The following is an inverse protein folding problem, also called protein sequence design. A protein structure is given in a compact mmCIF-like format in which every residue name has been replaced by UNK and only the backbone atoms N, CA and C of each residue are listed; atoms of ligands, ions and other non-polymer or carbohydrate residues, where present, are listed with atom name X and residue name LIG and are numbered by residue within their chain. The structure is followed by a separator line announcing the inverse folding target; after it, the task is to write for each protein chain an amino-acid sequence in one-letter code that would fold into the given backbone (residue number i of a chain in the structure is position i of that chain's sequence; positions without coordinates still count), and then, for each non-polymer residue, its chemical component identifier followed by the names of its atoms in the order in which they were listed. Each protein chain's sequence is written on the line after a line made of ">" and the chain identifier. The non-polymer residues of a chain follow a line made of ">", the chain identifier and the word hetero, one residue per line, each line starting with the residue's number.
data_IF_500995614330
#
_entry.id   IF_500995614330
#
_cell.length_a   1.000
_cell.length_b   1.000
_cell.length_c   1.000
_cell.angle_alpha   90.00
_cell.angle_beta   90.00
_cell.angle_gamma   90.00
#
_symmetry.space_group_name_H-M   'P 1'
#
loop_
_entity.id
_entity.type
_entity.pdbx_description
1 polymer ?
#
# COMPACT_ATOMS: atom_id res chain seq x y z
N UNK A 1 -42.35 -55.08 -4.59
CA UNK A 1 -42.19 -53.85 -4.26
C UNK A 1 -41.94 -54.11 -2.64
N UNK A 2 -40.30 -53.36 -2.24
CA UNK A 2 -40.24 -53.90 -1.00
C UNK A 2 -40.72 -53.78 0.22
N UNK A 3 -41.15 -54.44 0.96
CA UNK A 3 -42.77 -54.02 1.90
C UNK A 3 -42.40 -53.50 3.11
N UNK A 4 -42.98 -53.01 4.31
CA UNK A 4 -42.43 -52.56 5.46
C UNK A 4 -41.33 -52.38 5.99
N UNK A 5 -40.58 -53.18 5.81
CA UNK A 5 -39.03 -52.96 6.58
C UNK A 5 -38.55 -52.03 5.57
N UNK A 6 -38.38 -51.68 4.22
CA UNK A 6 -37.59 -50.93 3.64
C UNK A 6 -38.40 -49.30 4.02
N UNK A 7 -39.52 -49.56 4.76
CA UNK A 7 -40.00 -47.99 5.44
C UNK A 7 -38.87 -47.77 6.56
N UNK A 8 -39.21 -48.57 7.38
CA UNK A 8 -38.62 -48.56 8.99
C UNK A 8 -37.30 -48.29 8.54
N UNK A 9 -36.17 -48.75 7.56
CA UNK A 9 -34.93 -48.65 7.45
C UNK A 9 -34.88 -47.02 6.80
N UNK A 10 -35.62 -46.38 6.09
CA UNK A 10 -35.43 -45.26 5.54
C UNK A 10 -35.95 -44.01 6.79
N UNK A 11 -36.66 -44.53 7.64
CA UNK A 11 -37.02 -43.80 8.93
C UNK A 11 -36.04 -44.14 10.13
N UNK A 12 -35.60 -44.75 9.95
CA UNK A 12 -33.66 -45.23 11.01
C UNK A 12 -32.79 -44.53 10.09
N UNK A 13 -32.65 -43.84 8.84
CA UNK A 13 -31.46 -43.41 8.08
C UNK A 13 -31.95 -42.02 8.56
N UNK A 14 -33.79 -41.56 8.03
CA UNK A 14 -33.76 -40.20 8.34
C UNK A 14 -33.53 -39.44 9.62
N UNK A 15 -33.81 -40.42 10.73
CA UNK A 15 -33.59 -39.71 11.84
C UNK A 15 -32.02 -39.83 12.34
N UNK A 16 -31.60 -41.48 12.02
CA UNK A 16 -30.21 -40.59 12.83
C UNK A 16 -29.13 -40.55 12.01
N UNK A 17 -29.15 -40.13 10.92
CA UNK A 17 -28.52 -39.25 10.00
C UNK A 17 -28.54 -37.91 10.24
N UNK A 18 -29.10 -36.67 10.09
CA UNK A 18 -29.29 -36.13 11.02
C UNK A 18 -28.93 -35.51 12.58
N UNK A 19 -29.03 -36.92 13.47
CA UNK A 19 -28.91 -36.59 14.94
C UNK A 19 -27.29 -37.12 14.89
N UNK A 20 -26.60 -37.96 13.72
CA UNK A 20 -25.71 -38.23 14.16
C UNK A 20 -24.09 -37.07 13.79
N UNK A 21 -24.90 -36.34 12.54
CA UNK A 21 -24.39 -35.21 11.81
C UNK A 21 -24.17 -34.17 13.19
N UNK A 22 -25.35 -33.80 13.94
CA UNK A 22 -25.35 -32.80 14.68
C UNK A 22 -24.55 -33.58 16.26
N UNK A 23 -24.17 -34.42 16.35
CA UNK A 23 -23.63 -34.97 17.29
C UNK A 23 -22.24 -34.87 17.32
N UNK A 24 -21.89 -35.17 15.76
CA UNK A 24 -20.26 -34.65 15.65
C UNK A 24 -19.89 -33.55 15.45
N UNK A 25 -20.61 -32.90 14.93
CA UNK A 25 -20.48 -31.06 14.64
C UNK A 25 -20.95 -30.50 15.28
N UNK A 26 -21.42 -30.98 16.24
CA UNK A 26 -22.31 -29.75 17.16
C UNK A 26 -21.02 -30.31 18.44
N UNK A 27 -20.06 -31.27 18.30
CA UNK A 27 -19.20 -31.12 19.86
C UNK A 27 -18.44 -29.31 19.56
N UNK A 28 -18.88 -28.53 20.71
CA UNK A 28 -17.56 -27.26 21.31
C UNK A 28 -16.36 -27.77 20.63
N UNK A 29 -15.22 -28.61 21.39
CA UNK A 29 -14.68 -28.82 20.56
C UNK A 29 -13.94 -28.49 19.10
N UNK A 30 -14.94 -29.47 18.52
CA UNK A 30 -14.75 -30.00 17.28
C UNK A 30 -14.72 -28.48 16.47
N UNK A 31 -15.66 -27.49 16.92
CA UNK A 31 -16.06 -26.04 16.50
C UNK A 31 -14.92 -25.16 16.80
N UNK A 32 -14.12 -25.20 17.95
CA UNK A 32 -13.09 -24.69 18.05
C UNK A 32 -11.76 -24.72 17.48
N UNK A 33 -11.84 -25.94 16.57
CA UNK A 33 -10.89 -26.82 16.25
C UNK A 33 -10.62 -26.21 15.20
N UNK A 34 -11.45 -26.02 14.33
CA UNK A 34 -11.98 -26.49 12.70
C UNK A 34 -12.18 -24.82 12.77
N UNK A 35 -13.41 -24.51 12.84
CA UNK A 35 -14.22 -23.50 12.60
C UNK A 35 -13.15 -22.06 13.46
N UNK A 36 -12.94 -21.84 14.16
CA UNK A 36 -12.48 -20.62 14.99
C UNK A 36 -11.21 -20.45 13.70
N UNK A 37 -9.97 -21.16 13.54
CA UNK A 37 -9.06 -20.57 13.40
C UNK A 37 -9.23 -20.06 11.60
N UNK A 38 -10.31 -20.66 11.32
CA UNK A 38 -10.75 -20.15 9.28
C UNK A 38 -11.08 -18.39 9.85
N UNK A 39 -12.28 -17.94 11.27
CA UNK A 39 -12.59 -16.98 11.38
C UNK A 39 -11.05 -16.01 11.06
N UNK A 40 -10.08 -16.61 11.70
CA UNK A 40 -8.45 -15.28 11.98
C UNK A 40 -7.73 -15.93 11.11
N UNK A 41 -8.02 -16.37 10.13
CA UNK A 41 -7.28 -16.26 8.61
C UNK A 41 -8.47 -15.47 8.11
N UNK A 42 -9.49 -15.37 7.55
CA UNK A 42 -10.61 -14.85 6.60
C UNK A 42 -10.41 -13.17 7.13
N UNK A 43 -10.48 -12.75 8.27
CA UNK A 43 -10.91 -11.73 9.01
C UNK A 43 -9.50 -10.84 9.32
N UNK A 44 -9.55 -9.63 8.92
CA UNK A 44 -7.76 -8.67 9.84
C UNK A 44 -8.18 -8.77 11.13
N UNK A 45 -7.04 -8.93 11.73
CA UNK A 45 -7.13 -8.81 13.49
C UNK A 45 -7.73 -7.62 13.60
N UNK A 46 -8.61 -7.85 14.67
CA UNK A 46 -8.70 -6.87 15.38
C UNK A 46 -8.16 -5.53 15.74
N UNK A 47 -6.58 -5.87 16.50
CA UNK A 47 -5.59 -4.88 16.09
C UNK A 47 -5.54 -4.03 15.16
N UNK A 48 -5.67 -4.53 13.94
CA UNK A 48 -4.93 -3.94 12.85
C UNK A 48 -6.19 -3.10 11.89
N UNK A 49 -7.40 -3.08 12.91
CA UNK A 49 -8.19 -2.34 12.09
C UNK A 49 -8.32 -1.02 12.69
N UNK A 50 -8.64 -0.16 11.71
CA UNK A 50 -9.01 1.65 12.65
C UNK A 50 -10.01 1.48 13.46
N UNK A 51 -9.39 2.07 14.32
CA UNK A 51 -10.95 2.22 15.56
C UNK A 51 -11.57 3.53 15.23
N UNK A 52 -12.49 3.99 15.02
CA UNK A 52 -12.98 5.41 15.14
C UNK A 52 -13.06 5.62 16.57
N UNK A 53 -12.91 7.53 16.19
CA UNK A 53 -13.18 7.71 17.70
C UNK A 53 -14.52 7.92 18.32
N UNK A 54 -14.44 7.93 19.83
CA UNK A 54 -16.10 7.56 19.54
C UNK A 54 -16.40 8.52 21.05
N UNK A 55 -15.42 9.05 21.91
CA UNK A 55 -15.36 10.08 22.56
C UNK A 55 -15.49 11.69 22.18
N UNK A 56 -15.54 12.55 22.55
CA UNK A 56 -15.68 14.18 22.16
C UNK A 56 -13.88 14.49 22.07
N UNK A 57 -13.86 13.79 23.09
CA UNK A 57 -12.01 14.02 23.30
C UNK A 57 -11.43 13.52 22.33
N UNK A 58 -11.29 11.91 22.46
CA UNK A 58 -10.81 11.49 20.49
C UNK A 58 -10.90 11.92 19.62
N UNK A 59 -12.11 12.67 19.41
CA UNK A 59 -12.14 13.09 17.99
C UNK A 59 -11.64 14.52 18.28
N UNK A 60 -11.17 15.35 18.93
CA UNK A 60 -10.41 16.69 18.71
C UNK A 60 -8.92 16.21 18.65
N UNK A 61 -8.41 15.28 19.35
CA UNK A 61 -7.05 14.47 19.33
C UNK A 61 -6.70 13.76 17.90
N UNK A 62 -7.90 13.33 17.41
CA UNK A 62 -7.57 12.59 15.92
C UNK A 62 -8.05 13.50 14.90
N UNK A 63 -8.55 14.91 14.82
CA UNK A 63 -8.81 15.77 14.10
C UNK A 63 -7.46 16.77 14.37
N UNK A 64 -6.66 16.68 15.44
CA UNK A 64 -5.44 17.41 15.47
C UNK A 64 -4.36 16.86 14.94
N UNK A 65 -4.63 15.60 14.90
CA UNK A 65 -3.73 14.53 14.01
C UNK A 65 -3.77 14.80 12.54
N UNK A 66 -4.87 14.89 11.90
CA UNK A 66 -5.23 15.13 10.79
C UNK A 66 -4.78 16.47 10.03
N UNK A 67 -4.45 17.56 10.83
CA UNK A 67 -4.24 19.05 10.41
C UNK A 67 -2.72 18.67 10.24
N UNK A 68 -1.76 18.20 11.56
CA UNK A 68 -0.71 18.21 11.35
C UNK A 68 -0.30 17.20 10.14
N UNK A 69 -0.99 16.02 9.95
CA UNK A 69 -0.48 15.33 8.73
C UNK A 69 -0.80 15.67 7.75
N UNK A 70 -1.92 16.56 7.57
CA UNK A 70 -2.01 17.51 6.33
C UNK A 70 -0.92 18.81 6.33
N UNK A 71 -0.95 19.21 7.25
CA UNK A 71 0.66 20.51 7.06
C UNK A 71 1.98 19.43 6.49
N UNK A 72 2.32 18.45 7.33
CA UNK A 72 3.54 17.58 6.87
C UNK A 72 3.59 17.27 5.83
N UNK A 73 2.35 16.71 4.96
CA UNK A 73 2.42 16.43 3.64
C UNK A 73 2.50 17.86 2.82
N UNK A 74 1.76 19.04 3.13
CA UNK A 74 2.32 19.91 2.48
C UNK A 74 3.44 20.22 2.21
N UNK A 75 4.15 20.62 3.44
CA UNK A 75 5.88 20.75 3.19
C UNK A 75 6.65 19.92 2.59
N UNK A 76 6.13 18.80 2.83
CA UNK A 76 7.08 17.69 2.03
C UNK A 76 7.11 17.99 0.56
N UNK A 77 5.95 18.52 -0.34
CA UNK A 77 5.49 18.88 -1.37
C UNK A 77 6.18 19.91 -1.99
N UNK A 78 6.17 20.96 -1.21
CA UNK A 78 7.13 22.42 -0.90
C UNK A 78 8.46 22.01 -0.86
N UNK A 79 8.90 21.39 -0.37
CA UNK A 79 10.58 20.72 -0.46
C UNK A 79 10.95 20.26 -1.20
N UNK A 80 10.12 19.07 -1.97
CA UNK A 80 10.13 18.51 -3.21
C UNK A 80 10.37 19.38 -4.24
N UNK A 81 9.56 20.37 -4.40
CA UNK A 81 9.53 21.34 -5.36
C UNK A 81 10.39 22.06 -5.52
N UNK A 82 10.81 22.95 -4.55
CA UNK A 82 12.26 23.86 -4.14
C UNK A 82 13.36 22.82 -4.71
N UNK A 83 13.57 21.84 -4.07
CA UNK A 83 14.81 20.91 -4.24
C UNK A 83 14.45 20.77 -6.26
N UNK A 84 13.54 20.36 -7.14
CA UNK A 84 13.50 20.31 -8.24
C UNK A 84 14.23 21.95 -8.98
N UNK A 85 13.39 22.52 -8.73
CA UNK A 85 13.84 24.14 -9.27
C UNK A 85 15.36 24.52 -8.45
N UNK A 86 15.95 24.18 -7.26
CA UNK A 86 17.09 24.58 -7.60
C UNK A 86 18.25 23.78 -8.48
N UNK A 87 17.85 22.57 -8.55
CA UNK A 87 18.39 21.30 -9.59
C UNK A 87 18.34 21.78 -10.83
N UNK A 88 17.09 22.38 -11.44
CA UNK A 88 17.05 22.89 -12.49
C UNK A 88 17.45 24.25 -13.09
N UNK A 89 17.96 24.82 -11.57
CA UNK A 89 18.47 26.55 -11.89
C UNK A 89 20.36 25.67 -12.06
N UNK A 90 20.98 24.79 -10.54
CA UNK A 90 22.12 24.44 -11.10
C UNK A 90 22.56 24.01 -12.64
N UNK A 91 21.54 23.19 -12.97
CA UNK A 91 21.75 22.69 -14.50
C UNK A 91 21.81 23.92 -15.32
N UNK A 92 21.01 24.93 -15.58
CA UNK A 92 21.30 25.84 -16.62
C UNK A 92 22.23 27.04 -16.14
N UNK A 93 22.67 26.60 -15.44
CA UNK A 93 23.93 27.33 -14.76
C UNK A 93 25.51 27.12 -15.23
N UNK A 94 25.43 25.59 -15.18
CA UNK A 94 26.88 24.62 -15.54
C UNK A 94 26.23 24.83 -16.98
N UNK A 95 25.52 24.67 -18.07
CA UNK A 95 24.97 24.95 -19.30
C UNK A 95 25.73 25.82 -19.54
N UNK A 96 25.46 27.00 -18.98
CA UNK A 96 25.48 28.74 -20.00
C UNK A 96 26.91 28.87 -19.40
N UNK A 97 28.01 28.19 -18.77
CA UNK A 97 28.96 28.36 -18.32
C UNK A 97 29.79 27.31 -19.49
N UNK A 98 29.81 26.18 -19.96
CA UNK A 98 30.53 25.32 -20.73
C UNK A 98 30.00 25.38 -22.02
N UNK A 99 29.07 26.52 -22.67
CA UNK A 99 29.16 26.65 -23.76
C UNK A 99 29.62 28.13 -23.80
N UNK A 100 30.04 28.87 -22.89
CA UNK A 100 30.62 30.43 -23.02
C UNK A 100 32.36 29.67 -22.95
N UNK A 101 32.29 28.84 -22.37
CA UNK A 101 34.40 28.35 -22.43
C UNK A 101 34.45 27.31 -23.80
N UNK A 102 33.73 27.02 -23.95
CA UNK A 102 33.65 26.22 -25.13
C UNK A 102 33.52 27.17 -26.83
N UNK A 103 32.67 27.95 -26.88
CA UNK A 103 32.92 29.01 -27.46
C UNK A 103 34.47 30.03 -27.74
N UNK A 104 34.75 30.62 -26.54
CA UNK A 104 35.76 31.23 -26.04
C UNK A 104 37.30 30.82 -26.85
N UNK A 105 37.62 29.06 -26.45
CA UNK A 105 37.71 28.14 -26.02
C UNK A 105 38.30 27.92 -28.29
N UNK A 106 37.22 28.15 -29.07
CA UNK A 106 36.49 27.69 -30.72
C UNK A 106 37.40 29.23 -31.50
N UNK A 107 37.14 30.45 -30.74
CA UNK A 107 37.68 31.85 -31.15
C UNK A 107 39.43 31.76 -31.14
N UNK A 108 39.73 31.36 -30.05
CA UNK A 108 41.33 31.61 -29.43
C UNK A 108 42.50 30.54 -30.88
N UNK A 109 41.62 29.34 -31.30
CA UNK A 109 42.09 28.47 -31.97
C UNK A 109 41.90 28.82 -33.24
N UNK A 110 40.94 29.69 -33.89
CA UNK A 110 40.83 30.30 -34.91
C UNK A 110 41.88 31.14 -35.48
N UNK A 111 42.24 31.85 -34.02
CA UNK A 111 43.08 33.04 -34.98
C UNK A 111 45.26 32.53 -34.77
N UNK A 112 45.25 31.45 -33.93
CA UNK A 112 46.19 31.00 -34.51
C UNK A 112 45.86 30.02 -35.41
N UNK A 113 45.50 29.36 -35.98
CA UNK A 113 45.37 28.80 -37.41
C UNK A 113 45.80 29.90 -38.73
N UNK A 114 44.79 30.83 -38.45
CA UNK A 114 45.06 31.98 -39.75
C UNK A 114 47.01 32.13 -39.30
N UNK A 115 47.26 32.43 -38.74
CA UNK A 115 48.74 32.89 -38.31
C UNK A 115 49.92 32.16 -39.11
N UNK A 116 49.58 30.66 -39.18
CA UNK A 116 50.44 30.05 -39.74
C UNK A 116 49.96 29.76 -41.22
N UNK A 117 49.33 30.62 -42.64
CA UNK A 117 49.07 30.07 -43.54
C UNK A 117 49.64 31.12 -44.32
N UNK A 118 50.77 32.29 -44.11
CA UNK A 118 50.98 32.86 -44.26
C UNK A 118 52.80 32.75 -43.97
N UNK A 119 53.24 32.38 -44.69
CA UNK A 119 54.61 32.31 -45.21
C UNK A 119 54.50 31.31 -46.28
#
# INVERSE_FOLDING_TARGET
>A
MAGPNLELFKFGVYLFFPLAVMVHYGNPAWYNEHVLPIRDQFWPAQESLYKPPRNSDDLKTALEEMKTKRLQKRQARLSEQEQDSNNINQTSSIQSSTQSHSRIASMLNADQNTSQRLV
#
